data_IF_351505991448
#
_entry.id   IF_351505991448
#
_cell.length_a   1.000
_cell.length_b   1.000
_cell.length_c   1.000
_cell.angle_alpha   90.00
_cell.angle_beta   90.00
_cell.angle_gamma   90.00
#
_symmetry.space_group_name_H-M   'P 1'
#
loop_
_entity.id
_entity.type
_entity.pdbx_description
1 polymer ?
#
# COMPACT_ATOMS: atom_id res chain seq x y z
N UNK A 1 7.01 -29.90 -23.48
CA UNK A 1 5.92 -29.03 -23.63
C UNK A 1 4.69 -29.88 -23.96
N UNK A 2 3.47 -29.47 -22.99
CA UNK A 2 2.29 -30.10 -23.14
C UNK A 2 1.57 -29.24 -24.24
N UNK A 3 0.71 -29.68 -25.20
CA UNK A 3 -0.13 -29.19 -25.86
C UNK A 3 -0.75 -27.86 -25.79
N UNK A 4 -1.21 -28.06 -24.52
CA UNK A 4 -1.82 -26.77 -23.69
C UNK A 4 -0.99 -25.16 -23.73
N UNK A 5 0.68 -26.01 -23.27
CA UNK A 5 1.59 -24.88 -23.06
C UNK A 5 1.57 -24.03 -24.77
N UNK A 6 1.63 -25.08 -25.88
CA UNK A 6 1.76 -24.33 -26.85
C UNK A 6 0.53 -23.91 -28.11
N UNK A 7 -0.85 -24.08 -27.24
CA UNK A 7 -1.97 -23.62 -28.07
C UNK A 7 -1.77 -22.02 -26.91
N UNK A 8 -1.47 -21.87 -25.92
CA UNK A 8 -1.31 -20.71 -24.88
C UNK A 8 -0.48 -19.79 -25.18
N UNK A 9 0.81 -20.00 -25.50
CA UNK A 9 1.87 -19.29 -26.81
C UNK A 9 1.41 -19.01 -28.00
N UNK A 10 0.64 -19.61 -28.60
CA UNK A 10 0.10 -19.01 -30.36
C UNK A 10 -1.14 -18.00 -29.53
N UNK A 11 -1.80 -18.14 -29.09
CA UNK A 11 -2.77 -17.37 -28.13
C UNK A 11 -1.91 -15.67 -28.05
N UNK A 12 -1.11 -15.94 -27.44
CA UNK A 12 -0.37 -14.58 -27.20
C UNK A 12 0.20 -13.80 -28.69
N UNK A 13 0.81 -14.92 -29.08
CA UNK A 13 1.55 -14.29 -30.45
C UNK A 13 0.66 -13.83 -31.17
N UNK A 14 -0.38 -14.66 -31.58
CA UNK A 14 -1.87 -13.80 -32.37
C UNK A 14 -2.25 -12.56 -31.85
N UNK A 15 -2.57 -12.06 -30.28
CA UNK A 15 -2.49 -11.27 -29.38
C UNK A 15 -1.87 -9.99 -29.77
N UNK A 16 0.04 -10.63 -29.64
CA UNK A 16 0.98 -9.45 -30.00
C UNK A 16 0.81 -9.41 -31.54
N UNK A 17 0.36 -10.22 -32.92
CA UNK A 17 0.58 -9.73 -33.68
C UNK A 17 -0.44 -8.52 -34.36
N UNK A 18 -1.89 -8.92 -33.66
CA UNK A 18 -3.01 -7.86 -33.84
C UNK A 18 -2.53 -6.62 -33.18
N UNK A 19 -1.77 -6.10 -32.27
CA UNK A 19 -1.53 -5.45 -31.52
C UNK A 19 -0.40 -4.67 -32.22
N UNK A 20 0.88 -5.24 -32.85
CA UNK A 20 1.54 -4.78 -34.12
C UNK A 20 1.34 -4.18 -35.06
N UNK A 21 0.22 -4.87 -35.88
CA UNK A 21 -0.85 -3.98 -36.79
C UNK A 21 -1.79 -2.80 -36.66
N UNK A 22 -2.54 -2.96 -35.75
CA UNK A 22 -2.29 -1.69 -35.02
C UNK A 22 -1.66 -0.45 -34.76
N UNK A 23 -0.78 -0.93 -34.46
CA UNK A 23 0.15 0.30 -34.06
C UNK A 23 0.67 0.75 -35.59
N UNK A 24 0.94 -0.16 -36.33
CA UNK A 24 1.55 0.14 -37.82
C UNK A 24 0.45 1.44 -38.93
N UNK A 25 -0.91 0.83 -38.46
CA UNK A 25 -1.87 1.44 -38.75
C UNK A 25 -1.41 2.96 -38.31
N UNK A 26 -2.12 2.86 -36.91
CA UNK A 26 -1.73 4.05 -36.42
C UNK A 26 -0.41 5.13 -36.49
N UNK A 27 0.54 4.52 -36.85
CA UNK A 27 1.78 5.10 -37.38
C UNK A 27 1.85 5.54 -38.56
N UNK A 28 1.22 4.78 -39.54
CA UNK A 28 1.30 4.77 -40.77
C UNK A 28 0.43 6.06 -40.91
N UNK A 29 -0.70 6.18 -40.62
CA UNK A 29 -1.99 7.42 -40.73
C UNK A 29 -1.58 9.08 -39.98
N UNK A 30 -0.12 8.77 -38.90
CA UNK A 30 0.32 9.59 -38.10
C UNK A 30 1.33 10.33 -38.71
N UNK A 31 2.07 9.62 -39.76
CA UNK A 31 3.77 10.12 -40.13
C UNK A 31 3.35 10.72 -41.37
N UNK A 32 3.68 11.91 -41.39
CA UNK A 32 3.86 13.10 -42.76
C UNK A 32 4.26 12.45 -43.33
N UNK A 33 3.36 12.36 -44.35
CA UNK A 33 3.36 12.08 -46.17
C UNK A 33 3.22 12.78 -47.25
N UNK A 34 3.71 13.47 -47.98
CA UNK A 34 3.70 14.51 -49.06
C UNK A 34 1.98 14.62 -49.55
N UNK A 35 1.23 13.53 -49.28
CA UNK A 35 -0.34 13.54 -49.64
C UNK A 35 -1.31 13.71 -48.31
N UNK A 36 -0.64 13.59 -47.32
CA UNK A 36 -0.93 13.73 -46.23
C UNK A 36 -0.38 15.17 -45.15
N UNK A 37 -1.03 16.06 -44.47
CA UNK A 37 -0.46 17.47 -44.28
C UNK A 37 -0.36 17.17 -42.23
N UNK A 38 -0.42 15.67 -42.19
CA UNK A 38 -0.28 15.35 -40.73
C UNK A 38 -1.36 15.95 -39.59
N UNK A 39 -2.61 16.14 -40.10
CA UNK A 39 -3.85 16.60 -39.39
C UNK A 39 -4.79 15.62 -39.01
N UNK A 40 -4.03 14.53 -38.70
CA UNK A 40 -5.61 13.64 -38.29
C UNK A 40 -6.02 14.36 -36.67
N UNK A 41 -7.91 14.48 -37.49
CA UNK A 41 -8.12 15.23 -36.05
C UNK A 41 -8.14 14.40 -34.84
N UNK A 42 -8.41 15.09 -33.51
CA UNK A 42 -7.57 14.37 -32.64
C UNK A 42 -9.18 13.49 -32.36
N UNK A 43 -10.15 13.40 -32.29
CA UNK A 43 -11.19 12.74 -32.04
C UNK A 43 -10.76 11.47 -32.57
N UNK A 44 -10.59 11.34 -33.92
CA UNK A 44 -10.36 10.10 -34.49
C UNK A 44 -8.84 9.50 -33.64
N UNK A 45 -7.88 10.18 -33.46
CA UNK A 45 -6.56 9.89 -33.30
C UNK A 45 -6.93 8.97 -31.41
N UNK A 46 -7.78 9.87 -30.81
CA UNK A 46 -8.47 9.36 -29.78
C UNK A 46 -8.86 8.08 -29.67
N UNK A 47 -9.74 8.13 -30.38
CA UNK A 47 -10.59 6.47 -30.31
C UNK A 47 -9.20 5.28 -31.10
N UNK A 48 -8.40 5.63 -32.29
CA UNK A 48 -7.79 4.75 -32.26
C UNK A 48 -6.56 4.33 -30.73
N UNK A 49 -6.57 5.63 -30.30
CA UNK A 49 -5.73 5.12 -28.90
C UNK A 49 -6.31 4.77 -27.97
N UNK A 50 -7.73 4.92 -27.98
CA UNK A 50 -8.44 4.06 -26.73
C UNK A 50 -8.36 2.55 -27.31
N UNK A 51 -8.46 2.32 -28.35
CA UNK A 51 -8.82 0.77 -28.86
C UNK A 51 -7.62 0.24 -29.01
N UNK A 52 -6.40 1.03 -28.71
CA UNK A 52 -5.07 0.44 -28.65
C UNK A 52 -4.85 0.10 -27.38
N UNK A 53 -5.13 1.18 -25.77
CA UNK A 53 -4.97 0.96 -24.81
C UNK A 53 -6.02 -0.18 -24.81
N UNK A 54 -6.73 -0.14 -24.83
CA UNK A 54 -7.96 -1.57 -24.44
C UNK A 54 -7.17 -2.73 -24.80
N UNK A 55 -6.71 -3.18 -25.98
CA UNK A 55 -5.89 -3.89 -26.93
C UNK A 55 -4.91 -4.38 -25.34
N UNK A 56 -4.09 -3.60 -25.17
CA UNK A 56 -2.98 -3.64 -24.87
C UNK A 56 -2.87 -3.91 -23.01
N UNK A 57 -4.08 -3.50 -22.68
CA UNK A 57 -4.54 -3.79 -21.50
C UNK A 57 -4.97 -5.02 -21.34
N UNK A 58 -5.96 -5.83 -22.11
CA UNK A 58 -6.26 -7.18 -22.18
C UNK A 58 -5.12 -8.09 -22.50
N UNK A 59 -4.41 -7.75 -23.40
CA UNK A 59 -2.72 -8.49 -23.24
C UNK A 59 -1.86 -8.35 -22.57
N UNK A 60 -1.78 -7.36 -21.68
CA UNK A 60 -1.32 -7.24 -19.92
C UNK A 60 -1.98 -8.06 -19.22
N UNK A 61 -3.09 -7.99 -19.02
CA UNK A 61 -4.16 -8.90 -18.25
C UNK A 61 -3.69 -10.45 -18.40
N UNK A 62 -3.93 -10.79 -19.70
CA UNK A 62 -3.28 -12.18 -20.16
C UNK A 62 -2.14 -12.65 -19.79
N UNK A 63 -1.17 -11.71 -19.83
CA UNK A 63 0.45 -12.31 -19.79
C UNK A 63 0.47 -12.31 -18.41
N UNK A 64 0.03 -11.23 -17.34
CA UNK A 64 0.42 -11.03 -16.07
C UNK A 64 -0.16 -12.29 -15.08
N UNK A 65 -1.83 -12.74 -15.80
CA UNK A 65 -2.59 -13.60 -14.87
C UNK A 65 -2.23 -15.00 -15.29
N UNK A 66 -2.71 -15.05 -16.43
CA UNK A 66 -2.97 -16.63 -17.48
C UNK A 66 -1.58 -17.16 -17.37
N UNK A 67 -0.88 -16.30 -17.92
CA UNK A 67 0.29 -16.61 -18.74
C UNK A 67 1.89 -16.58 -17.69
N UNK A 68 1.28 -15.84 -16.74
CA UNK A 68 2.95 -15.60 -15.80
C UNK A 68 3.38 -16.57 -15.38
N UNK A 69 2.81 -17.59 -14.90
CA UNK A 69 3.59 -18.79 -13.93
C UNK A 69 3.87 -19.72 -15.33
N UNK A 70 3.34 -19.69 -16.47
CA UNK A 70 4.10 -20.68 -17.30
C UNK A 70 5.26 -19.77 -18.46
N UNK A 71 5.09 -18.39 -18.43
CA UNK A 71 6.64 -17.48 -18.85
C UNK A 71 7.73 -17.47 -17.93
N UNK A 72 7.32 -17.90 -16.59
CA UNK A 72 8.00 -17.89 -15.53
C UNK A 72 9.30 -18.92 -15.47
N UNK A 73 8.93 -20.06 -15.34
CA UNK A 73 9.31 -21.48 -15.39
C UNK A 73 9.71 -21.95 -17.03
N UNK A 74 8.97 -21.20 -17.96
CA UNK A 74 9.95 -21.02 -19.47
C UNK A 74 11.30 -20.67 -19.88
N UNK A 75 12.52 -20.97 -19.82
CA UNK A 75 13.23 -20.66 -20.54
C UNK A 75 13.80 -20.59 -21.62
N UNK A 76 13.46 -19.49 -22.61
CA UNK A 76 13.50 -19.69 -24.26
C UNK A 76 15.48 -19.65 -24.70
N UNK A 77 15.40 -20.71 -25.12
CA UNK A 77 16.62 -21.09 -25.62
C UNK A 77 17.09 -21.26 -26.94
N UNK A 78 17.83 -20.48 -28.25
CA UNK A 78 17.83 -20.64 -29.45
C UNK A 78 18.11 -22.37 -30.01
N UNK A 79 16.85 -23.05 -30.88
CA UNK A 79 17.40 -24.13 -31.04
C UNK A 79 18.83 -24.47 -32.13
N UNK A 80 18.95 -23.59 -32.84
CA UNK A 80 19.90 -23.71 -33.30
C UNK A 80 21.23 -22.92 -32.75
N UNK A 81 22.67 -23.00 -32.79
CA UNK A 81 23.73 -22.13 -32.63
C UNK A 81 23.96 -21.36 -34.06
N UNK A 82 24.04 -20.17 -33.45
CA UNK A 82 24.27 -18.84 -34.44
C UNK A 82 25.55 -19.13 -35.19
N UNK A 83 25.79 -19.40 -36.47
CA UNK A 83 26.86 -19.68 -37.05
C UNK A 83 27.98 -18.25 -37.40
N UNK A 84 26.99 -17.30 -37.41
CA UNK A 84 28.15 -15.86 -37.55
C UNK A 84 27.84 -14.89 -36.41
N UNK A 85 28.94 -13.89 -36.78
CA UNK A 85 28.73 -12.67 -35.83
C UNK A 85 27.29 -11.97 -35.83
N UNK A 86 27.20 -12.07 -37.06
CA UNK A 86 26.03 -11.10 -37.68
C UNK A 86 24.69 -11.68 -36.61
N UNK A 87 24.39 -13.13 -36.65
CA UNK A 87 23.11 -13.79 -36.16
C UNK A 87 23.32 -13.58 -34.67
N UNK A 88 24.98 -13.96 -34.41
CA UNK A 88 24.95 -13.45 -32.89
C UNK A 88 24.53 -12.39 -32.04
N UNK A 89 24.80 -11.14 -32.97
CA UNK A 89 24.44 -9.67 -32.74
C UNK A 89 22.76 -9.51 -32.38
N UNK A 90 22.36 -10.14 -33.84
CA UNK A 90 20.57 -10.12 -33.71
C UNK A 90 19.79 -11.13 -32.66
N UNK A 91 20.27 -12.08 -32.37
CA UNK A 91 20.48 -13.29 -31.82
C UNK A 91 19.94 -12.51 -30.30
N UNK A 92 21.37 -11.56 -30.09
CA UNK A 92 21.61 -11.05 -28.41
C UNK A 92 21.13 -10.26 -28.56
N UNK A 93 20.25 -9.23 -29.63
CA UNK A 93 19.11 -8.35 -29.42
C UNK A 93 17.81 -8.91 -29.04
N UNK A 94 17.43 -9.41 -30.02
CA UNK A 94 16.12 -10.27 -29.45
C UNK A 94 15.50 -11.29 -28.59
N UNK A 95 16.92 -11.70 -27.82
CA UNK A 95 16.83 -12.46 -26.13
C UNK A 95 16.71 -11.23 -25.18
N UNK A 96 17.11 -10.21 -25.69
CA UNK A 96 17.30 -9.12 -24.84
C UNK A 96 16.61 -8.67 -23.92
N UNK A 97 16.48 -9.05 -22.36
CA UNK A 97 15.06 -8.61 -21.64
C UNK A 97 15.49 -7.39 -20.65
N UNK A 98 16.52 -6.66 -21.08
CA UNK A 98 16.83 -5.23 -20.64
C UNK A 98 15.94 -4.37 -20.58
N UNK A 99 15.19 -3.59 -19.95
CA UNK A 99 14.56 -2.59 -20.41
C UNK A 99 15.22 -1.53 -20.83
N UNK A 100 13.97 -1.13 -21.90
CA UNK A 100 14.48 0.41 -22.43
C UNK A 100 14.98 1.19 -21.51
N UNK A 101 16.04 2.17 -22.26
CA UNK A 101 16.89 3.16 -21.33
C UNK A 101 15.73 4.74 -20.43
N UNK A 102 14.96 4.45 -20.87
CA UNK A 102 13.77 5.56 -21.25
C UNK A 102 12.94 5.09 -19.55
N UNK A 103 12.59 3.91 -19.81
CA UNK A 103 11.85 2.98 -18.31
C UNK A 103 12.09 2.69 -17.42
N UNK A 104 14.16 2.71 -17.39
CA UNK A 104 14.91 2.47 -16.50
C UNK A 104 15.13 3.58 -15.72
N UNK A 105 15.29 4.66 -16.53
CA UNK A 105 15.27 6.42 -15.49
C UNK A 105 14.31 6.86 -14.72
N UNK A 106 12.86 6.17 -15.06
CA UNK A 106 11.92 6.38 -15.16
C UNK A 106 11.68 5.59 -13.71
N UNK A 107 11.96 4.52 -13.70
CA UNK A 107 11.72 3.49 -12.63
C UNK A 107 12.43 3.73 -11.44
N UNK A 108 13.55 4.06 -11.35
CA UNK A 108 14.95 4.84 -10.92
C UNK A 108 14.10 5.94 -10.20
N UNK A 109 13.65 7.16 -11.21
CA UNK A 109 12.91 7.91 -10.28
C UNK A 109 11.80 7.89 -9.56
N UNK A 110 11.09 7.24 -9.84
CA UNK A 110 9.83 6.29 -8.94
C UNK A 110 10.12 5.41 -7.21
N UNK A 111 11.80 4.58 -7.75
CA UNK A 111 12.35 3.73 -6.36
C UNK A 111 12.73 5.45 -5.58
N UNK A 112 13.57 6.24 -5.42
CA UNK A 112 13.81 7.35 -5.32
C UNK A 112 12.71 8.17 -4.26
N UNK A 113 11.31 8.16 -5.20
CA UNK A 113 10.02 8.58 -4.40
C UNK A 113 9.92 7.84 -3.35
N UNK A 114 9.34 6.68 -3.62
CA UNK A 114 9.53 5.51 -2.72
C UNK A 114 10.34 5.62 -1.76
N UNK A 115 11.94 5.90 -1.77
CA UNK A 115 12.38 6.25 -0.63
C UNK A 115 12.36 6.95 0.38
N UNK A 116 12.25 8.10 -0.18
CA UNK A 116 12.14 9.70 0.30
C UNK A 116 10.61 9.68 0.98
N UNK A 117 9.77 8.60 0.79
CA UNK A 117 8.59 8.40 1.19
C UNK A 117 8.57 7.39 2.56
N UNK A 118 9.84 6.54 2.72
CA UNK A 118 9.41 5.69 3.49
C UNK A 118 10.39 6.44 4.80
N UNK A 119 11.39 6.85 4.15
CA UNK A 119 12.28 7.87 5.38
C UNK A 119 11.16 9.03 5.96
N UNK A 120 10.26 9.56 5.19
CA UNK A 120 9.24 10.47 6.18
C UNK A 120 8.29 9.67 7.41
N UNK A 121 8.29 8.58 6.65
CA UNK A 121 7.25 8.01 7.65
C UNK A 121 7.84 6.89 8.48
N UNK A 122 9.21 6.57 8.77
CA UNK A 122 10.18 6.35 9.70
C UNK A 122 10.29 7.34 10.68
N UNK A 123 9.98 8.88 10.17
CA UNK A 123 10.64 10.02 10.72
C UNK A 123 8.68 10.13 11.62
N UNK A 124 7.77 10.25 11.41
CA UNK A 124 6.65 10.69 11.54
C UNK A 124 5.98 9.23 12.55
N UNK A 125 6.85 8.25 12.50
CA UNK A 125 6.65 7.14 13.44
C UNK A 125 7.56 7.49 15.19
N UNK A 126 8.48 7.59 14.57
CA UNK A 126 9.20 8.28 15.82
C UNK A 126 9.29 9.25 16.42
N UNK A 127 8.70 10.50 15.89
CA UNK A 127 7.71 11.66 16.29
C UNK A 127 6.30 11.34 17.08
N UNK A 128 5.86 10.45 16.83
CA UNK A 128 4.70 9.58 17.53
C UNK A 128 5.12 8.77 18.55
N UNK A 129 5.75 8.50 18.37
CA UNK A 129 6.61 7.35 19.94
C UNK A 129 7.01 8.30 20.98
N UNK A 130 7.76 9.59 20.17
CA UNK A 130 8.47 10.16 21.46
C UNK A 130 7.24 11.41 21.65
N UNK A 131 5.86 11.26 21.21
CA UNK A 131 5.30 11.92 21.83
C UNK A 131 4.64 11.34 23.00
N UNK A 132 4.21 10.13 22.96
CA UNK A 132 3.51 9.09 23.85
C UNK A 132 4.43 9.22 24.71
N UNK A 133 5.76 8.90 24.73
CA UNK A 133 6.46 8.66 25.66
C UNK A 133 6.36 9.99 26.88
N UNK A 134 6.54 11.10 26.13
CA UNK A 134 5.92 12.75 26.92
C UNK A 134 4.78 12.64 27.49
N UNK A 135 3.59 12.43 27.15
CA UNK A 135 1.91 12.04 27.46
C UNK A 135 2.10 11.05 28.67
N UNK A 136 2.96 9.63 28.41
CA UNK A 136 3.32 8.91 29.50
C UNK A 136 3.88 9.50 30.71
N UNK A 137 5.13 10.36 31.08
CA UNK A 137 5.69 11.21 31.61
C UNK A 137 4.72 12.03 32.48
N UNK A 138 4.14 13.12 31.45
CA UNK A 138 3.23 13.81 31.74
C UNK A 138 2.02 13.75 32.66
N UNK A 139 1.52 12.24 32.18
CA UNK A 139 0.46 11.70 33.13
C UNK A 139 0.83 11.15 34.69
N UNK A 140 2.27 10.69 34.75
CA UNK A 140 2.55 10.03 36.32
C UNK A 140 2.90 11.15 36.84
N UNK A 141 3.42 12.21 36.02
CA UNK A 141 3.58 13.27 37.04
C UNK A 141 2.53 14.16 37.70
N UNK A 142 0.97 14.09 36.53
CA UNK A 142 -0.35 14.49 36.92
C UNK A 142 -0.66 13.44 38.48
N UNK A 143 -0.35 11.75 38.22
CA UNK A 143 -0.89 11.13 38.93
C UNK A 143 -0.61 10.91 40.27
N UNK A 144 0.74 11.44 40.04
CA UNK A 144 1.56 11.71 41.41
C UNK A 144 1.25 12.57 42.37
N UNK A 145 0.89 14.13 42.13
CA UNK A 145 0.33 15.42 42.74
C UNK A 145 -0.76 15.39 42.79
N UNK A 146 -1.91 14.26 42.16
CA UNK A 146 -3.46 14.15 42.61
C UNK A 146 -3.08 13.12 44.00
N UNK A 147 -1.92 12.24 43.80
CA UNK A 147 -1.89 11.29 44.82
C UNK A 147 -1.31 12.33 46.29
N UNK A 148 -0.94 13.20 45.93
CA UNK A 148 0.13 13.90 46.97
C UNK A 148 -1.21 15.26 47.39
N UNK A 149 -2.28 15.27 46.86
CA UNK A 149 -3.71 16.18 47.11
C UNK A 149 -4.46 15.17 47.74
N UNK A 150 -4.29 14.14 47.59
CA UNK A 150 -5.67 13.43 48.35
C UNK A 150 -4.90 12.76 49.32
N UNK A 151 -3.40 12.46 49.41
CA UNK A 151 -3.36 12.34 50.99
C UNK A 151 -3.17 13.67 51.50
N UNK A 152 -3.15 14.84 51.25
CA UNK A 152 -2.76 16.01 52.17
C UNK A 152 -4.36 16.60 52.59
N UNK A 153 -5.03 15.77 51.81
CA UNK A 153 -7.12 16.29 52.05
C UNK A 153 -7.36 14.96 53.55
N UNK A 154 -6.45 13.82 53.31
CA UNK A 154 -6.98 12.84 54.55
C UNK A 154 -6.63 13.20 55.56
N UNK A 155 -6.02 13.83 56.55
CA UNK A 155 -5.68 13.59 57.65
C UNK A 155 -6.71 15.09 58.61
N UNK A 156 -7.47 15.91 57.65
CA UNK A 156 -8.37 16.19 58.21
C UNK A 156 -9.83 15.31 58.60
N UNK A 157 -10.15 14.52 57.85
CA UNK A 157 -11.14 13.80 58.22
C UNK A 157 -11.01 12.73 59.17
N UNK A 158 -10.52 12.39 59.99
CA UNK A 158 -10.24 11.64 61.04
C UNK A 158 -9.93 12.49 61.99
N UNK A 159 -9.88 13.66 62.23
CA UNK A 159 -9.81 14.43 63.65
C UNK A 159 -11.12 14.80 63.48
N UNK A 160 -12.50 14.46 62.70
CA UNK A 160 -13.77 15.11 63.12
C UNK A 160 -14.64 13.99 62.85
N UNK A 161 -14.69 12.84 64.08
CA UNK A 161 -15.61 12.06 63.62
C UNK A 161 -16.04 12.31 65.27
N UNK A 162 -17.36 12.92 64.96
CA UNK A 162 -18.31 13.44 67.00
C UNK A 162 -18.01 11.71 67.37
N UNK A 163 -17.75 11.93 68.85
CA UNK A 163 -18.03 10.98 69.45
C UNK A 163 -19.68 10.21 69.59
N UNK A 164 -19.29 8.90 69.69
CA UNK A 164 -20.85 8.31 69.04
C UNK A 164 -21.16 8.00 70.24
N UNK A 165 -22.26 8.47 70.39
CA UNK A 165 -22.94 8.56 72.24
C UNK A 165 -23.65 7.23 71.98
N UNK A 166 -22.69 6.33 72.75
CA UNK A 166 -23.51 4.89 73.30
C UNK A 166 -24.83 5.27 74.05
N UNK A 167 -26.45 5.13 73.52
CA UNK A 167 -27.18 5.00 74.35
C UNK A 167 -27.10 3.77 74.95
N UNK A 168 -26.96 3.43 76.18
CA UNK A 168 -27.07 2.16 76.82
C UNK A 168 -28.32 1.76 76.54
N UNK A 169 -28.11 0.04 76.17
CA UNK A 169 -29.32 -0.61 75.91
C UNK A 169 -30.40 -0.31 77.07
N UNK A 170 -29.43 -0.20 78.28
CA UNK A 170 -30.31 -0.41 79.50
C UNK A 170 -31.48 1.04 79.55
N UNK A 171 -30.77 2.12 79.10
CA UNK A 171 -31.42 2.98 78.87
C UNK A 171 -32.99 2.91 77.93
N UNK A 172 -32.78 2.48 76.76
CA UNK A 172 -34.00 1.99 76.07
C UNK A 172 -34.97 1.12 76.70
N UNK A 173 -34.34 -0.02 77.22
CA UNK A 173 -35.66 -0.64 77.90
C UNK A 173 -36.09 -0.32 79.03
N UNK A 174 -35.31 0.63 79.92
CA UNK A 174 -35.90 1.57 81.23
C UNK A 174 -37.22 2.37 80.48
N UNK A 175 -36.96 2.83 79.05
CA UNK A 175 -38.12 3.94 78.64
C UNK A 175 -39.03 2.67 78.16
N UNK A 176 -39.00 1.82 77.67
CA UNK A 176 -40.26 0.43 77.37
C UNK A 176 -40.93 0.36 78.35
N UNK A 177 -40.49 -0.01 79.43
CA UNK A 177 -40.88 -0.48 80.13
C UNK A 177 -41.66 0.36 81.38
N UNK A 178 -41.43 1.18 81.59
CA UNK A 178 -41.75 2.49 82.38
C UNK A 178 -42.23 3.60 81.92
N UNK A 179 -42.40 3.78 80.42
CA UNK A 179 -43.26 5.13 80.14
C UNK A 179 -42.59 6.44 80.65
N UNK A 180 -41.87 6.62 80.46
CA UNK A 180 -41.81 8.00 81.73
C UNK A 180 -40.52 8.42 80.28
N UNK A 181 -40.55 9.66 79.78
CA UNK A 181 -39.52 10.46 79.72
C UNK A 181 -38.43 11.49 81.00
N UNK A 182 -37.48 11.37 80.86
CA UNK A 182 -37.00 12.47 81.37
C UNK A 182 -36.48 12.99 80.35
#
# INVERSE_FOLDING_TARGET
MSDAQIAELETLRRQLQQLHELFAVVIGETRPTPDNPGIVPWPELLSKFNVLASKYEVLSRTVGQKSATLLKEMAVVPQTRPSGIHEQNIMAVLLRTKLAPEIEKEEEAIWAQIEAGAQQDTSHESLAIAAMDAFRSLRKGHDGRVQAMLADALPQEAAQAPAAVQVSLEDVLAFVSSGRRA
#
